data_IF_537905757251
#
_entry.id   IF_537905757251
#
_cell.length_a   1.000
_cell.length_b   1.000
_cell.length_c   1.000
_cell.angle_alpha   90.00
_cell.angle_beta   90.00
_cell.angle_gamma   90.00
#
_symmetry.space_group_name_H-M   'P 1'
#
loop_
_entity.id
_entity.type
_entity.pdbx_description
1 polymer ?
#
# COMPACT_ATOMS: atom_id res chain seq x y z
N UNK A 1 19.45 0.48 -16.56
CA UNK A 1 19.52 -1.22 -16.61
C UNK A 1 19.12 -1.86 -17.76
N UNK A 2 20.27 -2.62 -18.02
CA UNK A 2 20.52 -3.50 -18.86
C UNK A 2 19.63 -4.71 -18.49
N UNK A 3 18.99 -5.74 -19.33
CA UNK A 3 18.51 -6.59 -19.68
C UNK A 3 19.29 -7.86 -18.94
N UNK A 4 19.13 -7.82 -17.34
CA UNK A 4 19.08 -8.37 -16.82
C UNK A 4 18.02 -8.51 -15.91
N UNK A 5 16.53 -8.73 -16.05
CA UNK A 5 15.52 -8.83 -15.08
C UNK A 5 15.82 -9.61 -14.58
N UNK A 6 15.82 -9.21 -13.24
CA UNK A 6 16.31 -10.03 -12.26
C UNK A 6 15.40 -11.24 -12.01
N UNK A 7 15.60 -12.27 -12.50
CA UNK A 7 14.33 -13.37 -13.01
C UNK A 7 13.31 -13.89 -11.71
N UNK A 8 13.97 -14.05 -10.85
CA UNK A 8 13.02 -13.58 -9.57
C UNK A 8 12.37 -12.43 -9.19
N UNK A 9 12.65 -10.99 -9.39
CA UNK A 9 11.47 -9.91 -8.99
C UNK A 9 10.58 -10.21 -10.54
N UNK A 10 10.80 -10.28 -12.02
CA UNK A 10 10.24 -10.59 -12.68
C UNK A 10 9.05 -11.61 -12.40
N UNK A 11 9.49 -12.71 -11.92
CA UNK A 11 8.50 -14.18 -11.59
C UNK A 11 7.45 -13.47 -11.05
N UNK A 12 7.65 -12.64 -9.66
CA UNK A 12 6.96 -12.81 -8.57
C UNK A 12 5.93 -11.62 -9.34
N UNK A 13 6.52 -10.43 -9.63
CA UNK A 13 5.61 -9.63 -10.36
C UNK A 13 4.78 -10.17 -11.50
N UNK A 14 4.97 -11.61 -11.95
CA UNK A 14 3.86 -12.19 -12.94
C UNK A 14 3.14 -12.85 -12.28
N UNK A 15 3.41 -13.43 -11.30
CA UNK A 15 2.91 -14.22 -10.18
C UNK A 15 1.50 -13.36 -9.12
N UNK A 16 2.08 -11.99 -9.25
CA UNK A 16 0.97 -11.01 -8.78
C UNK A 16 0.45 -10.38 -9.27
N UNK A 17 0.07 -10.74 -11.03
CA UNK A 17 -0.75 -9.86 -11.79
C UNK A 17 -0.20 -9.18 -13.18
N UNK A 18 1.38 -8.94 -12.55
CA UNK A 18 2.13 -9.01 -14.18
C UNK A 18 1.86 -9.16 -15.48
N UNK A 19 1.29 -10.38 -15.70
CA UNK A 19 0.73 -11.00 -16.92
C UNK A 19 -0.62 -10.41 -17.11
N UNK A 20 -1.10 -9.50 -16.47
CA UNK A 20 -2.81 -9.26 -16.68
C UNK A 20 -2.42 -7.66 -17.18
N UNK A 21 -1.38 -7.18 -16.40
CA UNK A 21 -0.72 -5.62 -16.64
C UNK A 21 -0.42 -5.66 -18.37
N UNK A 22 0.66 -6.34 -18.50
CA UNK A 22 1.12 -6.71 -19.61
C UNK A 22 0.25 -6.69 -20.63
N UNK A 23 -0.73 -7.81 -20.22
CA UNK A 23 -2.49 -7.79 -21.48
C UNK A 23 -3.09 -6.42 -21.63
N UNK A 24 -3.03 -5.90 -21.06
CA UNK A 24 -3.90 -4.94 -20.77
C UNK A 24 -3.51 -3.49 -21.41
N UNK A 25 -1.67 -3.34 -21.57
CA UNK A 25 -1.22 -3.13 -22.73
C UNK A 25 -0.96 -3.19 -24.14
N UNK A 26 -1.62 -4.57 -24.01
CA UNK A 26 -1.01 -5.22 -25.55
C UNK A 26 0.62 -5.71 -26.07
N UNK A 27 1.52 -5.15 -24.56
CA UNK A 27 2.60 -5.83 -25.15
C UNK A 27 3.54 -7.05 -23.89
N UNK A 28 4.68 -7.51 -24.33
CA UNK A 28 5.29 -9.14 -24.42
C UNK A 28 5.91 -8.90 -22.72
N UNK A 29 6.36 -7.42 -22.73
CA UNK A 29 7.41 -7.41 -21.59
C UNK A 29 7.65 -6.19 -21.41
N UNK A 30 8.17 -5.72 -19.51
CA UNK A 30 8.29 -4.37 -19.29
C UNK A 30 8.85 -3.14 -20.13
N UNK A 31 9.71 -4.06 -21.08
CA UNK A 31 10.50 -2.98 -21.43
C UNK A 31 9.62 -2.25 -22.96
N UNK A 32 8.58 -2.95 -22.97
CA UNK A 32 7.57 -2.22 -24.83
C UNK A 32 6.61 -1.21 -23.85
N UNK A 33 6.91 -1.11 -22.52
CA UNK A 33 5.74 -0.11 -22.17
C UNK A 33 6.11 1.17 -22.99
N UNK A 34 4.74 1.88 -22.22
CA UNK A 34 4.73 3.47 -23.32
C UNK A 34 6.25 4.39 -22.05
N UNK A 35 6.91 5.35 -22.49
CA UNK A 35 7.31 5.85 -22.03
C UNK A 35 6.65 6.55 -20.75
N UNK A 36 6.05 6.58 -20.95
CA UNK A 36 4.91 7.80 -19.71
C UNK A 36 4.88 7.00 -18.76
N UNK A 37 4.48 6.00 -18.61
CA UNK A 37 4.09 5.04 -17.64
C UNK A 37 5.35 4.06 -17.11
N UNK A 38 6.57 4.49 -17.70
CA UNK A 38 7.81 4.14 -16.90
C UNK A 38 8.12 5.17 -16.11
N UNK A 39 7.75 6.27 -17.00
CA UNK A 39 7.91 7.63 -16.08
C UNK A 39 7.31 7.76 -15.16
N UNK A 40 6.32 7.73 -15.01
CA UNK A 40 5.22 6.99 -13.89
C UNK A 40 5.46 6.88 -12.52
N UNK A 41 5.94 5.02 -13.11
CA UNK A 41 6.64 4.08 -11.97
C UNK A 41 8.16 4.32 -11.24
N UNK A 42 8.74 5.30 -12.00
CA UNK A 42 10.03 5.59 -11.59
C UNK A 42 10.17 6.66 -10.20
N UNK A 43 8.93 7.62 -10.55
CA UNK A 43 8.66 8.46 -9.69
C UNK A 43 8.11 8.33 -8.76
N UNK A 44 7.34 7.08 -8.76
CA UNK A 44 6.53 6.46 -7.31
C UNK A 44 7.24 6.64 -6.16
N UNK A 45 6.90 6.94 -4.93
CA UNK A 45 7.61 7.04 -3.56
C UNK A 45 6.57 5.53 -2.89
N UNK A 46 8.08 4.76 -2.42
CA UNK A 46 7.53 3.51 -1.22
C UNK A 46 6.93 4.33 -0.25
N UNK A 47 7.53 5.33 0.52
CA UNK A 47 6.99 6.35 1.46
C UNK A 47 7.03 7.47 1.61
N UNK A 48 6.29 8.26 1.62
CA UNK A 48 5.91 9.83 1.54
C UNK A 48 5.33 10.91 2.89
N UNK A 49 6.29 11.48 3.46
CA UNK A 49 5.80 12.56 4.29
C UNK A 49 5.21 13.65 3.69
N UNK A 50 3.53 14.22 5.10
CA UNK A 50 3.23 15.11 4.37
C UNK A 50 2.22 15.39 6.24
N UNK A 51 3.25 16.44 6.45
CA UNK A 51 2.68 17.15 7.90
C UNK A 51 3.63 15.96 9.04
N UNK A 52 2.54 15.98 9.97
CA UNK A 52 2.76 14.87 11.04
C UNK A 52 2.29 13.77 10.23
N UNK A 53 2.02 13.03 8.95
CA UNK A 53 1.45 11.76 8.33
C UNK A 53 2.53 11.13 7.31
N UNK A 54 2.62 9.94 7.72
CA UNK A 54 3.50 9.00 6.98
C UNK A 54 2.92 8.25 6.16
N UNK A 55 3.24 8.24 4.84
CA UNK A 55 2.44 7.38 4.11
C UNK A 55 2.95 6.16 3.34
N UNK A 56 2.76 5.23 3.77
CA UNK A 56 3.35 3.93 3.23
C UNK A 56 2.32 2.87 2.73
N UNK A 57 2.90 1.88 1.51
CA UNK A 57 1.89 0.74 1.26
C UNK A 57 1.73 -0.32 2.49
N UNK A 58 2.39 -1.07 3.34
CA UNK A 58 2.18 -2.20 4.24
C UNK A 58 2.44 -1.54 5.42
N UNK A 59 3.15 -1.29 6.05
CA UNK A 59 3.48 -0.80 7.02
C UNK A 59 5.36 -0.02 7.48
N UNK A 60 6.10 -0.05 9.23
CA UNK A 60 6.80 0.18 9.14
C UNK A 60 7.62 -0.98 9.89
N UNK A 61 9.05 -1.59 9.40
CA UNK A 61 9.66 -2.53 10.43
C UNK A 61 10.16 -1.48 11.74
N UNK A 62 9.84 -1.73 12.53
CA UNK A 62 10.39 -0.79 14.02
C UNK A 62 11.42 -1.17 14.82
N UNK A 63 12.45 -2.72 14.34
CA UNK A 63 13.02 -3.44 14.71
C UNK A 63 14.92 -2.37 14.46
N UNK A 64 15.43 -1.91 13.02
CA UNK A 64 16.05 -1.16 13.27
C UNK A 64 16.21 0.03 13.47
N UNK A 65 17.55 0.71 14.17
CA UNK A 65 17.53 2.40 14.62
C UNK A 65 16.57 2.92 13.74
N UNK A 66 16.74 3.24 12.14
CA UNK A 66 16.33 3.49 11.08
C UNK A 66 15.26 2.83 10.50
N UNK A 67 13.83 3.35 10.92
CA UNK A 67 12.55 2.27 10.62
C UNK A 67 12.26 3.20 9.27
N UNK A 68 12.98 3.41 8.41
CA UNK A 68 13.01 3.60 7.01
C UNK A 68 13.43 2.89 6.42
N UNK A 69 14.95 2.80 6.44
CA UNK A 69 15.96 1.58 5.70
C UNK A 69 15.33 0.36 4.58
N UNK A 70 14.01 -0.58 5.66
CA UNK A 70 13.69 -1.46 5.59
C UNK A 70 12.59 -1.55 4.22
N UNK A 71 13.00 -1.01 2.92
CA UNK A 71 12.29 -1.26 2.31
C UNK A 71 11.08 -1.97 2.14
N UNK A 72 11.50 -3.64 1.99
CA UNK A 72 10.70 -4.88 1.93
C UNK A 72 9.44 -4.32 2.94
N UNK A 73 9.77 -4.20 4.13
CA UNK A 73 9.04 -4.27 5.03
C UNK A 73 7.66 -3.20 5.03
N UNK A 74 8.00 -2.31 3.92
CA UNK A 74 6.99 -1.04 3.69
C UNK A 74 6.80 -1.44 2.51
N UNK A 75 6.45 -2.21 1.73
CA UNK A 75 5.66 -3.32 0.93
C UNK A 75 5.14 -4.39 1.26
N UNK A 76 5.42 -5.07 2.05
CA UNK A 76 4.85 -6.52 2.28
C UNK A 76 4.63 -6.79 3.81
N UNK A 77 4.98 -5.87 4.87
CA UNK A 77 4.65 -6.52 6.18
C UNK A 77 3.37 -6.24 6.37
N UNK A 78 2.65 -7.45 6.87
CA UNK A 78 1.04 -7.72 7.61
C UNK A 78 0.98 -7.10 8.77
N UNK A 79 2.07 -7.11 10.05
CA UNK A 79 1.23 -6.46 10.90
C UNK A 79 2.88 -5.83 11.77
N UNK A 80 2.81 -4.68 12.41
CA UNK A 80 3.99 -3.90 12.88
C UNK A 80 3.23 -3.49 14.62
N UNK A 81 4.06 -3.51 15.45
CA UNK A 81 3.91 -2.82 16.66
C UNK A 81 5.09 -1.48 15.99
N UNK A 82 4.24 -0.13 16.94
CA UNK A 82 5.10 0.62 16.60
C UNK A 82 5.74 0.96 18.19
N UNK A 83 6.92 1.30 18.08
CA UNK A 83 7.56 1.88 19.36
C UNK A 83 7.26 3.24 18.60
N UNK A 84 6.84 4.28 19.83
CA UNK A 84 6.71 5.58 19.78
C UNK A 84 7.34 5.95 19.86
N UNK A 85 9.14 5.77 20.40
CA UNK A 85 10.92 6.11 20.85
C UNK A 85 10.88 6.72 19.04
N UNK A 86 10.58 5.71 18.27
CA UNK A 86 11.05 6.07 16.60
C UNK A 86 10.15 6.68 15.68
N UNK A 87 8.90 6.54 16.57
CA UNK A 87 7.95 7.12 15.48
C UNK A 87 7.70 8.97 15.85
N UNK A 88 8.07 9.19 17.42
CA UNK A 88 7.68 10.29 17.70
C UNK A 88 5.61 10.88 17.70
N UNK A 89 5.87 11.62 17.30
CA UNK A 89 4.52 12.59 16.99
C UNK A 89 3.62 11.94 15.91
N UNK A 90 4.04 11.57 14.86
CA UNK A 90 3.59 10.88 13.40
C UNK A 90 2.17 9.74 13.76
N UNK A 91 1.59 9.97 12.73
CA UNK A 91 1.39 9.06 12.24
C UNK A 91 1.40 8.02 10.98
N UNK A 92 1.05 6.89 10.97
CA UNK A 92 1.23 6.39 9.87
C UNK A 92 -0.35 6.12 9.23
N UNK A 93 -0.08 6.18 7.96
CA UNK A 93 -1.11 5.73 6.79
C UNK A 93 -1.05 4.56 6.08
N UNK A 94 -1.96 3.50 6.27
CA UNK A 94 -1.63 2.62 5.22
C UNK A 94 -2.04 1.53 4.88
N UNK A 95 -2.62 0.75 4.03
CA UNK A 95 -2.86 -0.43 3.24
C UNK A 95 -2.62 -1.48 3.80
N UNK A 96 -2.99 -2.42 2.53
CA UNK A 96 -1.71 -3.74 1.52
C UNK A 96 -2.68 -4.90 2.74
N UNK A 97 -2.66 -5.06 3.57
CA UNK A 97 -3.65 -6.16 5.16
C UNK A 97 -4.88 -5.56 4.85
N UNK A 98 -5.82 -6.14 4.27
CA UNK A 98 -7.23 -6.03 4.62
C UNK A 98 -7.94 -6.07 5.74
N UNK A 99 -8.75 -5.31 6.51
CA UNK A 99 -9.14 -4.80 7.79
C UNK A 99 -10.57 -5.27 7.85
N UNK A 100 -11.32 -5.55 8.42
CA UNK A 100 -13.16 -4.92 8.35
C UNK A 100 -13.39 -4.00 8.48
N UNK A 101 -14.36 -3.21 7.62
CA UNK A 101 -14.84 -1.70 7.77
C UNK A 101 -14.56 -0.97 9.14
N UNK A 102 -15.60 -2.11 10.46
CA UNK A 102 -15.82 -1.60 11.67
C UNK A 102 -14.42 -1.12 12.27
N UNK A 103 -13.50 -2.13 11.84
CA UNK A 103 -12.01 -1.61 12.85
C UNK A 103 -11.40 -0.70 12.36
N UNK A 104 -11.56 -0.29 10.66
CA UNK A 104 -11.43 0.83 10.09
C UNK A 104 -11.52 2.45 10.63
N UNK A 105 -12.60 1.99 10.75
CA UNK A 105 -13.03 3.63 11.09
C UNK A 105 -13.46 3.71 12.74
N UNK A 106 -13.20 2.46 13.65
CA UNK A 106 -12.91 2.83 14.80
C UNK A 106 -11.60 2.18 15.23
N UNK A 107 -10.60 2.65 14.73
CA UNK A 107 -9.18 2.78 14.88
C UNK A 107 -9.18 2.35 16.71
N UNK A 108 -7.85 1.68 17.59
CA UNK A 108 -7.73 1.11 18.33
C UNK A 108 -6.71 2.08 18.89
N UNK A 109 -6.47 2.65 17.85
CA UNK A 109 -4.90 4.13 18.25
C UNK A 109 -5.21 4.91 17.31
N UNK A 110 -4.82 5.98 17.99
CA UNK A 110 -4.97 7.72 17.30
C UNK A 110 -3.50 7.96 16.17
N UNK A 111 -2.62 6.86 15.71
CA UNK A 111 -1.21 6.75 15.66
C UNK A 111 -1.11 6.17 13.85
N UNK A 112 -1.97 5.32 14.22
CA UNK A 112 -1.84 4.08 13.14
C UNK A 112 -3.37 4.08 12.26
N UNK A 113 -3.51 4.82 10.98
CA UNK A 113 -4.53 4.38 10.05
C UNK A 113 -4.58 3.33 9.03
N UNK A 114 -4.70 2.12 9.23
CA UNK A 114 -5.71 1.18 7.90
C UNK A 114 -6.66 1.87 7.08
N UNK A 115 -6.30 2.39 5.81
CA UNK A 115 -7.32 2.26 4.54
C UNK A 115 -7.86 1.21 4.14
N UNK A 116 -7.24 0.04 4.02
CA UNK A 116 -7.94 -0.80 2.83
C UNK A 116 -8.85 -1.52 3.64
N UNK A 117 -9.75 -1.59 2.91
CA UNK A 117 -11.36 -2.19 3.50
C UNK A 117 -11.68 -3.66 2.94
N UNK A 118 -10.62 -3.76 1.85
CA UNK A 118 -10.80 -4.77 1.31
C UNK A 118 -12.23 -4.99 0.30
N UNK A 119 -11.63 -3.65 -0.50
CA UNK A 119 -12.48 -3.48 -1.22
C UNK A 119 -12.99 -4.88 -2.62
N UNK A 120 -11.89 -5.05 -2.69
CA UNK A 120 -12.53 -6.83 -3.83
C UNK A 120 -13.37 -7.79 -3.09
N UNK A 121 -12.97 -8.03 -1.79
CA UNK A 121 -13.44 -8.93 -1.39
C UNK A 121 -14.49 -9.15 -0.58
N UNK A 122 -15.87 -8.76 -1.50
CA UNK A 122 -17.50 -8.04 -1.55
C UNK A 122 -17.84 -9.29 -0.44
N UNK A 123 -17.55 -10.68 -1.09
CA UNK A 123 -18.03 -11.75 0.04
C UNK A 123 -17.84 -11.61 1.28
N UNK A 124 -16.52 -11.50 1.64
CA UNK A 124 -15.63 -11.23 3.06
C UNK A 124 -16.68 -10.42 3.48
N UNK A 125 -17.52 -11.24 4.86
CA UNK A 125 -17.93 -10.05 6.23
C UNK A 125 -17.18 -9.25 6.71
N UNK A 126 -17.64 -8.18 6.82
CA UNK A 126 -17.03 -6.33 7.05
C UNK A 126 -16.01 -5.92 6.05
N UNK A 127 -15.67 -6.59 4.61
CA UNK A 127 -14.94 -5.90 3.59
C UNK A 127 -16.12 -5.77 2.40
N UNK A 128 -15.03 -5.41 1.16
CA UNK A 128 -16.10 -4.98 -0.02
C UNK A 128 -16.04 -3.62 0.15
N UNK A 129 -15.52 -2.32 0.67
CA UNK A 129 -15.47 -1.25 0.90
C UNK A 129 -13.93 -0.68 0.62
N UNK A 130 -14.30 0.33 -0.29
CA UNK A 130 -13.32 1.66 -0.66
C UNK A 130 -13.79 2.32 0.58
N UNK A 131 -12.66 2.63 1.69
CA UNK A 131 -12.44 3.63 2.57
C UNK A 131 -10.87 4.54 2.36
N UNK A 132 -12.00 6.02 2.13
CA UNK A 132 -10.73 7.17 2.31
C UNK A 132 -11.17 8.10 3.90
N UNK A 133 -9.78 8.68 4.01
CA UNK A 133 -9.85 9.20 5.69
C UNK A 133 -9.57 10.77 4.98
N UNK A 134 -10.39 11.62 5.37
CA UNK A 134 -9.59 13.04 5.33
C UNK A 134 -9.44 13.60 6.10
N UNK A 135 -7.95 14.29 5.99
CA UNK A 135 -7.01 14.17 7.34
C UNK A 135 -6.70 15.69 7.79
N UNK A 136 -7.98 16.45 7.17
CA UNK A 136 -7.87 17.75 8.05
C UNK A 136 -8.85 17.60 9.05
N UNK A 137 -10.82 16.89 8.74
CA UNK A 137 -11.29 17.00 10.26
C UNK A 137 -11.48 15.23 10.51
N UNK A 138 -10.50 14.30 9.99
CA UNK A 138 -10.48 13.19 10.29
C UNK A 138 -12.06 12.26 10.38
N UNK A 139 -12.74 12.67 9.31
CA UNK A 139 -13.96 11.96 8.70
C UNK A 139 -13.30 11.09 7.53
N UNK A 140 -14.03 9.79 7.74
CA UNK A 140 -14.08 9.14 7.20
C UNK A 140 -14.95 8.86 5.99
N UNK A 141 -14.80 8.85 4.57
CA UNK A 141 -15.57 8.26 3.65
C UNK A 141 -15.87 7.19 3.09
N UNK A 142 -16.44 6.73 3.37
CA UNK A 142 -16.84 5.04 2.16
C UNK A 142 -17.94 4.70 1.21
N UNK A 143 -17.40 4.28 0.96
CA UNK A 143 -18.02 3.65 -0.59
C UNK A 143 -18.02 1.89 -0.74
N UNK A 144 -19.25 1.34 -0.67
CA UNK A 144 -19.47 -0.20 -0.82
C UNK A 144 -19.02 -0.72 -2.30
N UNK A 145 -18.29 -2.02 -2.36
CA UNK A 145 -18.01 -2.11 -3.56
C UNK A 145 -19.19 -2.45 -4.36
N UNK A 146 -19.45 -1.86 -5.78
CA UNK A 146 -20.81 -2.03 -7.12
C UNK A 146 -20.47 -2.82 -7.84
N UNK A 147 -18.98 -3.38 -7.48
CA UNK A 147 -19.23 -4.47 -8.82
C UNK A 147 -19.72 -5.44 -8.94
N UNK A 148 -20.66 -6.14 -10.23
CA UNK A 148 -21.61 -7.09 -10.35
C UNK A 148 -20.72 -8.48 -10.15
#
# INVERSE_FOLDING_TARGET
MESGEDDQAYKDWVRNGGDATLKSFGVSSYADFPPEYKDFFNRTRICLFNGPYIFVHAGLNFGPEDIFQDREAMLWIRDFTVDKRKLGDRKIIHGHTPRPLEAIINPERDDVYCLDAGCVYKDRPGHGYLAALNLTDMEWIVVGNCEA
#
